data_IF_465216513429
#
_entry.id   IF_465216513429
#
_cell.length_a   1.000
_cell.length_b   1.000
_cell.length_c   1.000
_cell.angle_alpha   90.00
_cell.angle_beta   90.00
_cell.angle_gamma   90.00
#
_symmetry.space_group_name_H-M   'P 1'
#
loop_
_entity.id
_entity.type
_entity.pdbx_description
1 polymer ?
#
# COMPACT_ATOMS: atom_id res chain seq x y z
N UNK A 1 -32.53 6.85 -37.09
CA UNK A 1 -31.23 6.45 -36.39
C UNK A 1 -30.98 7.14 -35.26
N UNK A 2 -31.41 6.61 -33.86
CA UNK A 2 -31.08 7.21 -33.30
C UNK A 2 -29.46 6.49 -32.39
N UNK A 3 -28.66 7.56 -31.87
CA UNK A 3 -27.68 6.45 -31.17
C UNK A 3 -27.59 5.91 -30.00
N UNK A 4 -27.76 5.26 -29.67
CA UNK A 4 -28.08 4.90 -27.99
C UNK A 4 -26.61 5.23 -27.43
N UNK A 5 -26.62 6.44 -26.27
CA UNK A 5 -25.49 6.84 -25.51
C UNK A 5 -25.07 5.61 -24.93
N UNK A 6 -23.64 5.58 -24.46
CA UNK A 6 -23.27 4.44 -24.18
C UNK A 6 -23.74 4.27 -22.71
N UNK A 7 -24.01 3.68 -21.77
CA UNK A 7 -24.59 3.48 -20.37
C UNK A 7 -23.31 3.64 -19.54
N UNK A 8 -23.45 4.74 -19.20
CA UNK A 8 -21.98 5.39 -17.90
C UNK A 8 -21.86 4.11 -17.12
N UNK A 9 -21.17 2.94 -17.14
CA UNK A 9 -21.17 1.76 -16.50
C UNK A 9 -20.70 2.54 -14.76
N UNK A 10 -21.52 1.95 -13.80
CA UNK A 10 -21.74 2.38 -12.64
C UNK A 10 -20.18 2.12 -11.69
N UNK A 11 -19.88 3.34 -11.73
CA UNK A 11 -18.94 3.72 -10.95
C UNK A 11 -18.43 2.75 -9.42
N UNK A 12 -18.65 1.07 -9.39
CA UNK A 12 -18.70 0.52 -8.06
C UNK A 12 -17.72 1.26 -7.26
N UNK A 13 -18.40 1.38 -5.64
CA UNK A 13 -18.26 2.25 -4.66
C UNK A 13 -16.93 1.39 -3.82
N UNK A 14 -17.31 -0.20 -3.91
CA UNK A 14 -16.72 -0.90 -3.08
C UNK A 14 -14.99 -1.11 -3.27
N UNK A 15 -15.06 -0.68 -1.69
CA UNK A 15 -13.36 -0.78 -1.40
C UNK A 15 -13.06 -2.14 -1.42
N UNK A 16 -11.79 -2.20 -2.42
CA UNK A 16 -11.41 -3.81 -3.26
C UNK A 16 -9.89 -4.13 -1.99
N UNK A 17 -9.38 -4.91 -2.50
CA UNK A 17 -8.46 -5.61 -1.70
C UNK A 17 -7.58 -5.49 -2.55
N UNK A 18 -5.89 -5.08 -2.79
CA UNK A 18 -4.51 -5.27 -3.12
C UNK A 18 -4.37 -6.39 -3.34
N UNK A 19 -3.74 -6.91 -4.18
CA UNK A 19 -3.06 -8.42 -4.39
C UNK A 19 -1.79 -8.39 -3.51
N UNK A 20 -1.88 -9.96 -2.99
CA UNK A 20 -1.69 -10.04 -1.48
C UNK A 20 0.28 -9.73 -1.79
N UNK A 21 0.45 -10.59 -2.80
CA UNK A 21 1.70 -10.29 -3.16
C UNK A 21 2.80 -8.95 -3.49
N UNK A 22 1.97 -7.97 -3.35
CA UNK A 22 2.09 -6.40 -3.01
C UNK A 22 2.43 -6.01 -2.13
N UNK A 23 1.25 -6.52 -1.34
CA UNK A 23 1.05 -6.23 0.13
C UNK A 23 1.77 -6.76 1.41
N UNK A 24 2.69 -8.11 0.80
CA UNK A 24 3.53 -8.64 2.25
C UNK A 24 4.94 -8.23 1.64
N UNK A 25 4.98 -7.15 0.65
CA UNK A 25 6.31 -6.80 0.27
C UNK A 25 6.18 -5.73 0.91
N UNK A 26 5.58 -4.45 1.30
CA UNK A 26 5.54 -3.86 1.52
C UNK A 26 6.20 -3.52 3.53
N UNK A 27 7.70 -3.05 3.52
CA UNK A 27 8.63 -3.20 4.64
C UNK A 27 7.90 -1.59 5.76
N UNK A 28 6.99 -1.02 5.43
CA UNK A 28 6.74 0.06 6.27
C UNK A 28 4.84 0.98 5.92
N UNK A 29 4.39 1.22 6.50
CA UNK A 29 3.54 1.89 6.25
C UNK A 29 3.59 2.86 5.20
N UNK A 30 4.39 3.95 4.98
CA UNK A 30 4.26 4.70 3.73
C UNK A 30 4.80 4.07 2.44
N UNK A 31 4.64 2.73 2.72
CA UNK A 31 5.14 2.26 1.35
C UNK A 31 3.55 1.40 1.13
N UNK A 32 2.85 0.95 2.24
CA UNK A 32 1.28 0.81 1.90
C UNK A 32 0.60 1.92 1.33
N UNK A 33 0.93 3.06 1.94
CA UNK A 33 0.18 3.93 1.46
C UNK A 33 0.14 4.25 0.10
N UNK A 34 1.43 4.31 -0.48
CA UNK A 34 2.24 4.56 -1.94
C UNK A 34 1.59 3.40 -3.10
N UNK A 35 1.36 2.40 -2.47
CA UNK A 35 0.65 0.57 -2.94
C UNK A 35 -0.87 1.41 -3.27
N UNK A 36 -1.04 1.75 -2.30
CA UNK A 36 -2.37 2.14 -2.13
C UNK A 36 -3.37 3.56 -3.40
N UNK A 37 -2.01 4.35 -3.21
CA UNK A 37 -1.90 5.17 -4.32
C UNK A 37 -2.09 4.74 -5.84
N UNK A 38 -1.06 3.52 -5.72
CA UNK A 38 -0.59 3.13 -7.00
C UNK A 38 -2.10 2.35 -7.82
N UNK A 39 -2.85 1.53 -6.86
CA UNK A 39 -3.85 0.62 -7.39
C UNK A 39 -5.25 1.76 -6.62
N UNK A 40 -4.80 2.98 -7.00
CA UNK A 40 -6.27 3.56 -6.72
C UNK A 40 -6.90 4.03 -8.17
N UNK A 41 -8.47 4.30 -8.26
CA UNK A 41 -9.09 3.88 -9.39
C UNK A 41 -9.03 5.64 -10.00
N UNK A 42 -8.64 6.43 -9.42
CA UNK A 42 -8.51 7.74 -9.38
C UNK A 42 -7.11 8.32 -10.01
N UNK A 43 -6.60 9.03 -10.45
CA UNK A 43 -5.62 9.98 -10.49
C UNK A 43 -5.67 10.94 -10.42
N UNK A 44 -4.94 11.21 -8.69
CA UNK A 44 -4.77 12.35 -8.62
C UNK A 44 -3.06 12.88 -8.19
N UNK A 45 -3.14 14.22 -8.20
CA UNK A 45 -1.86 14.58 -7.79
C UNK A 45 -1.52 14.99 -6.49
N UNK A 46 -0.44 15.14 -5.98
CA UNK A 46 -0.08 15.36 -4.33
C UNK A 46 -1.06 16.34 -3.87
N UNK A 47 -1.33 17.43 -4.32
CA UNK A 47 -2.03 18.56 -3.99
C UNK A 47 -3.60 18.47 -3.77
N UNK A 48 -4.02 17.44 -4.59
CA UNK A 48 -5.46 17.00 -4.57
C UNK A 48 -5.59 16.14 -3.09
N UNK A 49 -4.57 15.03 -3.22
CA UNK A 49 -4.17 13.49 -2.06
C UNK A 49 -4.45 15.36 -0.56
N UNK A 50 -3.41 15.88 -0.49
CA UNK A 50 -3.26 16.67 0.66
C UNK A 50 -4.41 17.43 1.18
N UNK A 51 -5.05 17.96 -0.10
CA UNK A 51 -6.73 18.18 0.15
C UNK A 51 -7.97 17.59 0.76
N UNK A 52 -7.67 16.84 0.36
CA UNK A 52 -8.80 15.23 0.41
C UNK A 52 -8.63 14.96 2.00
N UNK A 53 -7.24 14.72 2.11
CA UNK A 53 -6.70 14.43 3.80
C UNK A 53 -6.37 15.89 4.99
N UNK A 54 -6.99 17.00 4.25
CA UNK A 54 -7.14 18.04 5.01
C UNK A 54 -5.60 18.50 5.55
N UNK A 55 -4.24 18.23 5.19
CA UNK A 55 -3.33 18.85 5.13
C UNK A 55 -2.31 19.64 4.11
N UNK A 56 -1.56 20.16 4.32
CA UNK A 56 -0.49 20.67 3.05
C UNK A 56 -0.13 19.38 2.67
N UNK A 57 -0.10 19.86 1.01
CA UNK A 57 1.06 18.97 0.34
C UNK A 57 2.65 18.57 0.79
N UNK A 58 3.37 19.62 1.69
CA UNK A 58 4.46 19.16 2.33
C UNK A 58 4.24 18.06 3.54
N UNK A 59 2.98 18.53 4.09
CA UNK A 59 2.84 17.23 5.07
C UNK A 59 2.45 16.11 4.24
N UNK A 60 1.79 16.06 3.29
CA UNK A 60 1.48 14.98 2.65
C UNK A 60 2.66 13.92 2.01
N UNK A 61 3.75 15.08 1.42
CA UNK A 61 4.98 14.55 0.86
C UNK A 61 5.80 13.62 1.57
N UNK A 62 5.79 14.75 2.97
CA UNK A 62 6.77 13.96 4.22
C UNK A 62 6.17 12.64 4.55
N UNK A 63 4.32 12.42 4.42
CA UNK A 63 3.94 10.95 4.98
C UNK A 63 4.27 10.26 4.11
N UNK A 64 3.91 10.04 2.77
CA UNK A 64 3.76 9.20 1.88
C UNK A 64 5.79 8.85 1.74
N UNK A 65 6.22 10.18 1.40
CA UNK A 65 7.96 9.38 1.14
C UNK A 65 8.90 9.50 2.28
N UNK A 66 7.66 8.71 3.87
CA UNK A 66 8.92 8.44 5.15
C UNK A 66 9.25 7.34 4.75
N UNK A 67 10.51 7.07 4.00
CA UNK A 67 11.38 5.67 3.91
C UNK A 67 12.22 5.23 4.48
N UNK A 68 12.88 5.94 5.35
CA UNK A 68 14.16 6.25 5.79
C UNK A 68 13.13 6.02 7.80
N UNK A 69 13.93 4.77 8.29
CA UNK A 69 13.49 4.90 9.98
C UNK A 69 14.42 5.62 10.80
N UNK A 70 15.51 6.36 10.22
CA UNK A 70 16.68 7.41 10.28
C UNK A 70 16.50 8.63 9.96
N UNK A 71 16.86 9.57 10.60
CA UNK A 71 17.24 10.88 9.87
C UNK A 71 18.19 10.80 9.15
N UNK A 72 18.42 11.77 8.20
CA UNK A 72 20.06 12.18 7.32
C UNK A 72 21.33 12.04 9.02
N UNK A 73 21.19 12.53 9.87
CA UNK A 73 21.91 12.47 10.93
C UNK A 73 21.86 10.84 11.92
N UNK A 74 21.39 10.34 11.23
CA UNK A 74 21.26 8.80 11.73
C UNK A 74 20.55 8.63 12.89
N UNK A 75 19.80 9.64 13.22
CA UNK A 75 18.85 8.93 14.52
C UNK A 75 17.52 8.54 14.22
N UNK A 76 16.62 7.46 15.06
CA UNK A 76 15.75 7.37 15.31
C UNK A 76 14.38 8.37 14.81
N UNK A 77 13.74 8.47 13.85
CA UNK A 77 12.86 9.69 13.40
C UNK A 77 11.58 9.39 14.08
N UNK A 78 11.27 10.06 14.69
CA UNK A 78 9.75 10.20 15.58
C UNK A 78 9.00 9.35 14.90
N UNK A 79 8.06 8.33 15.85
CA UNK A 79 7.35 7.63 15.12
C UNK A 79 5.72 8.99 15.32
N UNK A 80 5.30 8.65 13.68
CA UNK A 80 3.82 9.64 13.96
C UNK A 80 2.87 8.29 13.95
N UNK A 81 2.22 9.02 14.82
CA UNK A 81 0.78 8.55 15.14
C UNK A 81 -0.40 9.13 13.79
N UNK A 82 -0.56 8.21 12.63
CA UNK A 82 -1.32 8.71 12.28
C UNK A 82 -2.96 8.04 13.08
N UNK A 83 -4.06 9.38 12.38
CA UNK A 83 -5.62 9.60 13.17
C UNK A 83 -5.55 7.79 12.13
N UNK A 84 -6.50 7.04 12.73
CA UNK A 84 -7.94 5.79 12.45
C UNK A 84 -8.43 6.30 11.11
N UNK A 85 -9.11 7.44 11.52
CA UNK A 85 -9.98 8.03 10.33
C UNK A 85 -9.26 8.53 9.15
N UNK A 86 -8.21 9.52 9.01
CA UNK A 86 -7.64 9.75 8.41
C UNK A 86 -6.88 8.74 7.24
N UNK A 87 -7.05 7.27 7.94
CA UNK A 87 -6.75 5.94 7.40
C UNK A 87 -7.83 5.80 6.91
N UNK A 88 -9.09 6.10 7.32
CA UNK A 88 -9.86 5.28 6.83
C UNK A 88 -10.94 6.38 5.03
N UNK A 89 -9.96 7.58 5.60
CA UNK A 89 -10.60 8.89 4.86
C UNK A 89 -9.57 8.35 3.33
N UNK A 90 -8.54 7.84 3.43
CA UNK A 90 -7.07 7.50 2.37
C UNK A 90 -8.14 7.01 1.44
N UNK A 91 -8.05 5.73 2.31
CA UNK A 91 -8.56 3.72 1.42
C UNK A 91 -9.47 4.60 0.78
N UNK A 92 -10.81 5.01 1.59
CA UNK A 92 -11.95 5.26 0.81
C UNK A 92 -12.08 6.38 -0.26
N UNK A 93 -10.60 7.21 -0.33
CA UNK A 93 -10.34 7.81 -1.44
C UNK A 93 -9.82 7.09 -2.61
N UNK A 94 -8.88 5.97 -2.35
CA UNK A 94 -8.23 5.13 -3.17
C UNK A 94 -9.01 3.89 -3.56
N UNK A 95 -10.14 3.84 -3.20
CA UNK A 95 -11.23 2.56 -3.56
C UNK A 95 -10.58 1.52 -3.15
N UNK A 96 -9.71 1.09 -2.08
CA UNK A 96 -8.75 -0.11 -1.70
C UNK A 96 -8.54 0.18 0.00
N UNK A 97 -8.45 -1.04 0.17
CA UNK A 97 -8.03 -1.41 1.58
C UNK A 97 -6.24 -1.61 1.89
N UNK A 98 -5.54 -1.23 0.82
CA UNK A 98 -4.09 -2.00 1.04
C UNK A 98 -3.66 -1.18 2.07
N UNK A 99 -3.99 -0.49 3.08
CA UNK A 99 -3.52 -0.31 4.38
C UNK A 99 -3.33 -1.17 5.30
N UNK A 100 -5.05 -1.66 5.71
CA UNK A 100 -5.85 -2.04 6.83
C UNK A 100 -5.18 -3.59 6.49
N UNK A 101 -4.70 -4.03 5.20
CA UNK A 101 -4.20 -5.63 4.79
C UNK A 101 -3.09 -5.56 4.99
N UNK A 102 -2.15 -4.24 4.86
CA UNK A 102 -0.94 -4.02 5.42
C UNK A 102 -0.97 -4.19 6.90
N UNK A 103 -1.96 -3.73 7.58
CA UNK A 103 -1.73 -3.58 9.36
C UNK A 103 -2.26 -5.18 9.64
N UNK A 104 -2.90 -5.73 8.86
CA UNK A 104 -3.25 -7.02 9.20
C UNK A 104 -2.07 -8.17 9.80
N UNK A 105 -1.46 -7.61 7.67
CA UNK A 105 -0.56 -8.57 7.58
C UNK A 105 0.60 -9.07 8.90
N UNK A 106 0.93 -7.41 9.12
CA UNK A 106 1.85 -6.69 10.70
C UNK A 106 1.40 -7.37 11.35
N UNK A 107 0.44 -7.39 11.88
CA UNK A 107 -0.46 -7.89 13.60
C UNK A 107 -0.04 -9.37 12.96
N UNK A 108 -0.24 -9.67 11.87
CA UNK A 108 -0.21 -11.19 11.91
C UNK A 108 1.67 -11.43 11.83
N UNK A 109 2.54 -11.28 11.67
CA UNK A 109 3.96 -11.34 11.22
C UNK A 109 3.89 -11.86 9.90
N UNK A 110 3.19 -11.55 9.18
CA UNK A 110 3.64 -12.34 7.79
C UNK A 110 4.22 -11.38 6.38
N UNK A 111 4.07 -10.15 6.95
CA UNK A 111 5.02 -9.12 5.73
C UNK A 111 6.75 -9.57 5.76
N UNK A 112 7.38 -9.60 4.76
CA UNK A 112 8.48 -10.13 4.17
C UNK A 112 9.25 -9.34 5.29
N UNK A 113 9.05 -8.08 5.56
CA UNK A 113 10.29 -7.26 6.24
C UNK A 113 10.54 -7.92 7.83
N UNK A 114 9.61 -8.61 8.07
CA UNK A 114 9.43 -9.32 9.42
C UNK A 114 9.65 -10.57 9.61
N UNK A 115 9.77 -11.52 8.21
CA UNK A 115 10.80 -12.62 8.46
C UNK A 115 12.35 -12.34 8.66
N UNK A 116 12.87 -13.16 9.10
CA UNK A 116 14.34 -13.62 9.30
C UNK A 116 14.91 -14.12 7.32
N UNK A 117 16.36 -13.51 7.72
CA UNK A 117 17.32 -13.96 6.48
C UNK A 117 16.83 -15.11 6.40
N UNK A 118 16.85 -15.99 6.82
CA UNK A 118 17.18 -17.88 6.77
C UNK A 118 15.81 -18.00 6.45
N UNK A 119 14.91 -17.32 7.04
CA UNK A 119 13.15 -18.18 6.39
C UNK A 119 13.31 -17.62 5.25
N UNK A 120 13.80 -16.27 4.59
CA UNK A 120 13.44 -16.44 3.04
C UNK A 120 14.12 -17.09 2.52
N UNK A 121 15.63 -17.18 2.65
CA UNK A 121 16.51 -18.54 2.33
C UNK A 121 15.85 -19.81 1.86
N UNK A 122 15.44 -20.21 3.13
CA UNK A 122 14.70 -21.62 2.94
C UNK A 122 13.60 -21.95 2.43
N UNK A 123 12.53 -20.34 2.00
CA UNK A 123 11.30 -20.30 0.99
C UNK A 123 12.08 -20.11 -0.62
N UNK A 124 12.96 -19.63 -0.95
CA UNK A 124 13.65 -19.54 -1.92
C UNK A 124 14.09 -20.57 -3.03
N UNK A 125 14.66 -21.60 -1.45
CA UNK A 125 15.38 -22.93 -2.21
C UNK A 125 14.24 -23.91 -2.22
N UNK A 126 12.66 -23.46 -1.31
CA UNK A 126 11.44 -24.02 -1.85
C UNK A 126 11.36 -23.59 -3.53
N UNK A 127 10.55 -22.60 -3.92
CA UNK A 127 10.40 -22.05 -5.08
C UNK A 127 11.14 -22.69 -6.23
N UNK A 128 12.81 -22.59 -5.97
CA UNK A 128 13.86 -23.31 -6.51
C UNK A 128 13.02 -24.74 -6.86
N UNK A 129 12.86 -25.81 -5.90
CA UNK A 129 12.72 -26.60 -6.25
C UNK A 129 11.50 -27.21 -6.84
N UNK A 130 10.73 -26.07 -6.50
CA UNK A 130 9.16 -26.62 -7.39
C UNK A 130 9.15 -26.16 -8.70
N UNK A 131 10.22 -24.99 -8.75
CA UNK A 131 10.56 -24.72 -10.62
C UNK A 131 11.07 -26.06 -11.39
N UNK A 132 12.00 -26.44 -10.40
CA UNK A 132 12.77 -27.43 -10.78
C UNK A 132 12.00 -29.00 -11.22
N UNK A 133 11.28 -29.00 -10.35
CA UNK A 133 10.21 -30.13 -10.53
C UNK A 133 8.93 -29.90 -11.63
N UNK A 134 8.53 -28.91 -11.65
CA UNK A 134 7.54 -28.48 -12.93
C UNK A 134 7.86 -28.28 -13.92
N UNK A 135 9.23 -27.99 -14.45
CA UNK A 135 9.97 -27.84 -15.77
C UNK A 135 10.48 -29.07 -16.23
N UNK A 136 10.08 -30.39 -15.52
CA UNK A 136 10.57 -31.50 -15.63
C UNK A 136 9.03 -32.40 -16.56
#
# INVERSE_FOLDING_TARGET
MQKEMPLIAEISTEIVDLPYKDVVRCSHWAQAMRLCMKYSRTSRDDESWAHILGMTRGAFNTLVNQDKRLTSTGEPRRKRNLDIDLLADFQNACGNRGMQQYLELRAKGLLDCQRSIEARKAELLRELRDIEQGAA
#
